data_IF_610293965549
#
_entry.id   IF_610293965549
#
_cell.length_a   1.000
_cell.length_b   1.000
_cell.length_c   1.000
_cell.angle_alpha   90.00
_cell.angle_beta   90.00
_cell.angle_gamma   90.00
#
_symmetry.space_group_name_H-M   'P 1'
#
loop_
_entity.id
_entity.type
_entity.pdbx_description
1 polymer ?
#
# COMPACT_ATOMS: atom_id res chain seq x y z
N UNK A 1 16.01 5.67 2.63
CA UNK A 1 15.52 3.87 2.59
C UNK A 1 16.95 3.30 2.95
N UNK A 2 16.04 3.18 4.21
CA UNK A 2 16.56 1.91 5.05
C UNK A 2 16.19 0.34 5.19
N UNK A 3 16.77 -0.45 5.80
CA UNK A 3 16.79 -2.36 5.23
C UNK A 3 15.40 -2.72 5.94
N UNK A 4 14.51 -1.75 7.20
CA UNK A 4 12.96 -2.52 7.52
C UNK A 4 12.24 -1.86 6.67
N UNK A 5 12.47 -0.50 5.65
CA UNK A 5 11.30 0.33 4.65
C UNK A 5 11.66 -0.89 3.37
N UNK A 6 12.77 -1.16 3.13
CA UNK A 6 13.09 -2.32 1.92
C UNK A 6 12.35 -3.80 2.07
N UNK A 7 12.47 -4.31 3.50
CA UNK A 7 11.92 -5.73 3.70
C UNK A 7 10.20 -5.28 3.55
N UNK A 8 9.71 -4.01 4.18
CA UNK A 8 7.69 -4.06 4.16
C UNK A 8 7.22 -4.04 2.95
N UNK A 9 8.31 -3.07 1.93
CA UNK A 9 8.12 -3.10 0.72
C UNK A 9 7.52 -4.91 -0.20
N UNK A 10 8.82 -5.43 0.69
CA UNK A 10 9.08 -6.58 -0.06
C UNK A 10 8.31 -7.63 0.22
N UNK A 11 7.25 -7.36 1.86
CA UNK A 11 6.68 -8.00 1.82
C UNK A 11 5.40 -7.98 1.33
N UNK A 12 4.72 -6.59 0.95
CA UNK A 12 3.49 -6.30 -0.06
C UNK A 12 3.43 -6.67 -1.07
N UNK A 13 5.23 -6.91 -1.92
CA UNK A 13 5.26 -7.44 -3.13
C UNK A 13 4.78 -8.55 -2.65
N UNK A 14 4.97 -9.56 -2.12
CA UNK A 14 5.40 -10.99 -1.90
C UNK A 14 3.57 -11.61 -1.40
N UNK A 15 2.95 -10.47 -0.90
CA UNK A 15 1.83 -11.01 0.00
C UNK A 15 0.23 -10.24 -1.23
N UNK A 16 0.71 -9.58 -2.37
CA UNK A 16 -0.01 -9.06 -2.93
C UNK A 16 0.54 -8.68 -4.28
N UNK A 17 -0.63 -8.61 -5.33
CA UNK A 17 -0.09 -8.83 -6.79
C UNK A 17 0.06 -7.83 -7.58
N UNK A 18 0.37 -6.90 -7.18
CA UNK A 18 0.72 -5.06 -7.88
C UNK A 18 2.17 -4.73 -7.97
N UNK A 19 2.16 -3.62 -8.41
CA UNK A 19 3.65 -3.09 -8.82
C UNK A 19 4.45 -2.90 -7.80
N UNK A 20 5.57 -2.68 -8.40
CA UNK A 20 6.98 -2.21 -6.90
C UNK A 20 6.61 -0.68 -6.78
N UNK A 21 6.03 -0.11 -7.35
CA UNK A 21 5.73 1.17 -7.09
C UNK A 21 4.65 1.43 -6.25
N UNK A 22 3.35 0.68 -6.21
CA UNK A 22 2.28 0.38 -5.26
C UNK A 22 2.96 -0.68 -3.88
N UNK A 23 3.87 -0.92 -3.67
CA UNK A 23 4.00 -1.43 -2.48
C UNK A 23 5.12 -0.49 -2.06
N UNK A 24 5.84 0.21 -2.74
CA UNK A 24 6.30 1.54 -2.19
C UNK A 24 4.94 2.19 -1.18
N UNK A 25 4.33 2.29 -2.20
CA UNK A 25 3.17 3.65 -1.52
C UNK A 25 2.54 3.09 -0.48
N UNK A 26 2.23 1.87 -0.45
CA UNK A 26 1.68 1.05 0.65
C UNK A 26 2.29 1.13 2.08
N UNK A 27 3.65 0.61 1.59
CA UNK A 27 5.14 0.67 2.77
C UNK A 27 5.64 1.87 3.13
N UNK A 28 5.06 3.16 2.21
CA UNK A 28 4.97 4.18 2.73
C UNK A 28 3.94 4.62 3.74
N UNK A 29 2.73 4.20 3.69
CA UNK A 29 1.76 5.05 4.03
C UNK A 29 1.85 4.23 5.26
N UNK A 30 2.13 2.97 5.93
CA UNK A 30 1.89 2.48 6.87
C UNK A 30 2.88 2.58 8.03
N UNK A 31 4.62 3.35 7.32
CA UNK A 31 5.49 3.57 8.12
C UNK A 31 5.03 4.88 8.75
N UNK A 32 4.97 5.95 8.11
CA UNK A 32 4.08 6.90 7.74
C UNK A 32 3.11 7.24 8.72
N UNK A 33 2.17 6.23 9.15
CA UNK A 33 0.52 6.03 9.23
C UNK A 33 -0.12 6.92 8.79
N UNK A 34 -0.43 7.29 7.37
CA UNK A 34 -0.59 8.14 6.28
C UNK A 34 -1.79 7.11 5.76
N UNK A 35 -2.54 8.49 5.13
CA UNK A 35 -3.92 8.02 4.04
C UNK A 35 -3.09 7.59 2.67
N UNK A 36 -3.77 6.58 2.02
CA UNK A 36 -3.39 6.49 0.37
C UNK A 36 -4.64 6.96 -0.31
N UNK A 37 -4.38 7.95 -0.92
CA UNK A 37 -5.16 8.25 -1.85
C UNK A 37 -4.95 7.99 -3.28
N UNK A 38 -6.33 7.20 -3.96
CA UNK A 38 -6.43 6.61 -5.33
C UNK A 38 -7.45 6.14 -5.77
N UNK A 39 -7.64 6.00 -7.07
CA UNK A 39 -8.43 5.50 -7.65
C UNK A 39 -8.27 4.22 -8.11
N UNK A 40 -7.37 3.42 -7.80
CA UNK A 40 -7.20 2.33 -8.23
C UNK A 40 -7.91 1.24 -7.31
N UNK A 41 -8.69 0.62 -7.38
CA UNK A 41 -9.63 -0.15 -6.52
C UNK A 41 -9.53 -1.20 -6.43
N UNK A 42 -9.63 -2.18 -7.55
CA UNK A 42 -9.21 -3.27 -8.52
C UNK A 42 -7.73 -4.59 -7.66
N UNK A 43 -6.73 -3.40 -7.41
CA UNK A 43 -5.24 -4.02 -6.67
C UNK A 43 -5.55 -3.47 -4.81
N UNK A 44 -6.27 -2.41 -4.20
CA UNK A 44 -6.01 -2.41 -3.51
C UNK A 44 -7.28 -2.25 -2.52
N UNK A 45 -8.42 -2.87 -2.73
CA UNK A 45 -9.67 -3.06 -2.17
C UNK A 45 -9.33 -4.35 -1.07
N UNK A 46 -8.64 -5.68 -1.94
CA UNK A 46 -8.27 -6.82 -1.06
C UNK A 46 -7.18 -6.05 0.56
N UNK A 47 -6.64 -4.96 0.43
CA UNK A 47 -5.67 -4.20 1.27
C UNK A 47 -6.63 -3.76 2.04
N UNK A 48 -7.49 -2.41 1.36
CA UNK A 48 -7.99 -1.90 2.24
C UNK A 48 -8.81 -2.69 3.50
N UNK A 49 -9.77 -3.90 3.07
CA UNK A 49 -10.42 -4.75 3.73
C UNK A 49 -9.31 -5.38 4.54
N UNK A 50 -8.45 -5.11 4.84
CA UNK A 50 -7.36 -5.48 6.05
C UNK A 50 -7.47 -4.95 7.02
N UNK A 51 -7.31 -3.80 6.89
CA UNK A 51 -7.78 -2.77 7.84
C UNK A 51 -6.45 -2.09 8.44
N UNK A 52 -5.68 -1.92 7.81
CA UNK A 52 -3.72 -2.42 8.20
C UNK A 52 -3.92 -0.81 7.49
N UNK A 53 -4.63 -0.14 6.59
CA UNK A 53 -4.01 1.11 5.94
C UNK A 53 -5.37 1.84 5.96
N UNK A 54 -5.14 3.07 5.87
CA UNK A 54 -6.53 4.08 5.52
C UNK A 54 -6.53 4.59 3.65
N UNK A 55 -7.72 3.86 3.05
CA UNK A 55 -7.87 4.60 1.88
C UNK A 55 -8.88 5.53 1.83
N UNK A 56 -8.75 6.99 1.01
CA UNK A 56 -9.53 7.53 0.12
C UNK A 56 -9.52 7.42 -0.98
N UNK A 57 -10.68 7.08 -1.31
CA UNK A 57 -10.58 6.71 -2.71
C UNK A 57 -11.53 7.90 -3.30
N UNK A 58 -10.63 8.03 -4.44
CA UNK A 58 -11.30 9.48 -5.35
C UNK A 58 -12.39 8.68 -6.35
N UNK A 59 -13.40 9.33 -6.66
CA UNK A 59 -14.37 9.23 -7.50
C UNK A 59 -14.07 10.01 -8.80
N UNK A 60 -13.57 9.62 -9.88
CA UNK A 60 -13.03 10.29 -11.03
C UNK A 60 -14.63 9.92 -11.80
#
# INVERSE_FOLDING_TARGET
>A
MDAPFIELIGKYKTSYRISYADCFVLALAERENAIVISTVHHEFDVIDETGKLFFYWLRS
#
